data_IF_085159592372
#
_entry.id   IF_085159592372
#
_cell.length_a   1.000
_cell.length_b   1.000
_cell.length_c   1.000
_cell.angle_alpha   90.00
_cell.angle_beta   90.00
_cell.angle_gamma   90.00
#
_symmetry.space_group_name_H-M   'P 1'
#
loop_
_entity.id
_entity.type
_entity.pdbx_description
1 polymer ?
#
# COMPACT_ATOMS: atom_id res chain seq x y z
N UNK A 1 10.42 15.87 48.82
CA UNK A 1 9.86 17.30 47.70
C UNK A 1 8.73 16.71 46.92
N UNK A 2 8.14 18.23 46.79
CA UNK A 2 6.84 18.16 45.89
C UNK A 2 7.56 18.58 44.75
N UNK A 3 6.71 17.68 43.83
CA UNK A 3 6.56 17.47 42.36
C UNK A 3 6.44 18.90 41.84
N UNK A 4 6.62 19.23 40.93
CA UNK A 4 6.67 20.92 40.19
C UNK A 4 4.81 20.84 39.60
N UNK A 5 3.80 21.60 39.58
CA UNK A 5 2.46 21.58 39.32
C UNK A 5 2.49 21.25 37.99
N UNK A 6 2.87 21.30 36.96
CA UNK A 6 3.71 21.04 36.00
C UNK A 6 3.49 19.48 35.61
N UNK A 7 4.13 18.82 36.34
CA UNK A 7 4.13 17.33 36.22
C UNK A 7 3.23 16.84 36.54
N UNK A 8 2.69 17.33 38.20
CA UNK A 8 1.32 16.78 38.44
C UNK A 8 0.21 16.83 37.60
N UNK A 9 -0.25 17.92 36.97
CA UNK A 9 -1.04 18.38 35.69
C UNK A 9 -0.60 16.90 34.50
N UNK A 10 0.55 17.08 33.94
CA UNK A 10 0.81 15.85 33.55
C UNK A 10 0.69 14.87 33.33
N UNK A 11 0.75 14.04 34.73
CA UNK A 11 0.54 13.23 35.10
C UNK A 11 -1.08 12.88 35.03
N UNK A 12 -1.97 13.57 36.08
CA UNK A 12 -3.57 13.74 35.81
C UNK A 12 -3.79 13.72 34.77
N UNK A 13 -3.57 14.49 33.51
CA UNK A 13 -4.00 14.31 32.04
C UNK A 13 -4.06 13.08 31.18
N UNK A 14 -2.71 12.84 31.18
CA UNK A 14 -2.60 10.96 31.48
C UNK A 14 -3.17 10.07 31.67
N UNK A 15 -3.48 10.27 33.27
CA UNK A 15 -4.10 9.33 34.01
C UNK A 15 -5.56 9.20 33.61
N UNK A 16 -5.82 10.51 33.49
CA UNK A 16 -7.21 10.56 32.64
C UNK A 16 -7.65 10.11 31.34
N UNK A 17 -6.72 10.04 30.67
CA UNK A 17 -6.63 9.68 29.10
C UNK A 17 -7.01 11.26 28.07
N UNK A 18 -6.60 12.18 29.06
CA UNK A 18 -7.08 13.64 28.48
C UNK A 18 -6.09 13.75 27.56
N UNK A 19 -4.92 13.27 27.90
CA UNK A 19 -3.84 13.99 27.04
C UNK A 19 -3.32 12.20 26.21
N UNK A 20 -3.25 11.80 25.17
CA UNK A 20 -3.04 11.27 24.35
C UNK A 20 -1.36 10.93 24.08
N UNK A 21 -0.61 10.10 24.98
CA UNK A 21 0.50 10.17 24.22
C UNK A 21 0.88 9.09 22.79
N UNK A 22 -0.03 8.03 22.56
CA UNK A 22 -0.10 7.60 21.46
C UNK A 22 -1.67 7.30 21.10
N UNK A 23 -1.49 6.71 20.13
CA UNK A 23 -3.16 6.37 19.23
C UNK A 23 -2.98 5.39 17.69
N UNK A 24 -3.90 4.33 18.02
CA UNK A 24 -3.54 3.48 17.04
C UNK A 24 -4.85 3.62 15.71
N UNK A 25 -4.91 3.26 14.82
CA UNK A 25 -5.22 3.65 13.28
C UNK A 25 -6.73 3.61 13.63
N UNK A 26 -7.22 2.39 14.19
CA UNK A 26 -8.09 1.56 14.36
C UNK A 26 -9.36 3.06 14.82
N UNK A 27 -8.31 3.71 16.18
CA UNK A 27 -9.12 4.23 17.30
C UNK A 27 -8.89 6.13 16.47
N UNK A 28 -8.11 6.03 15.43
CA UNK A 28 -8.05 7.71 14.55
C UNK A 28 -9.57 7.48 13.68
N UNK A 29 -9.36 6.19 12.71
CA UNK A 29 -10.59 5.64 12.26
C UNK A 29 -11.56 6.23 12.88
N UNK A 30 -12.28 5.59 13.99
CA UNK A 30 -13.45 5.83 15.05
C UNK A 30 -13.74 7.33 15.12
N UNK A 31 -12.55 8.13 15.40
CA UNK A 31 -12.46 9.48 15.69
C UNK A 31 -12.94 10.43 14.17
N UNK A 32 -12.52 9.96 13.17
CA UNK A 32 -12.83 10.36 12.10
C UNK A 32 -14.83 10.40 11.16
N UNK A 33 -14.64 9.27 11.74
CA UNK A 33 -16.54 8.45 12.02
C UNK A 33 -17.39 9.64 12.62
N UNK A 34 -17.18 9.62 14.03
CA UNK A 34 -17.56 10.19 15.09
C UNK A 34 -17.49 11.79 14.98
N UNK A 35 -16.70 12.03 14.97
CA UNK A 35 -16.78 13.74 14.18
C UNK A 35 -16.76 13.66 12.47
N UNK A 36 -17.14 14.99 11.94
CA UNK A 36 -17.52 14.75 10.46
C UNK A 36 -16.09 15.36 9.85
N UNK A 37 -14.70 14.92 10.27
CA UNK A 37 -13.85 15.59 9.84
C UNK A 37 -12.80 15.08 8.48
N UNK A 38 -13.89 14.17 7.86
CA UNK A 38 -13.90 13.70 6.26
C UNK A 38 -14.38 14.95 5.39
N UNK A 39 -13.82 15.70 4.53
CA UNK A 39 -14.01 16.62 3.80
C UNK A 39 -14.55 16.06 2.44
N UNK A 40 -15.05 15.27 2.33
CA UNK A 40 -15.82 14.38 1.13
C UNK A 40 -14.86 12.90 1.17
N UNK A 41 -14.14 12.44 0.24
CA UNK A 41 -13.64 11.61 -0.15
C UNK A 41 -12.14 10.95 1.16
N UNK A 42 -11.90 12.66 1.39
CA UNK A 42 -10.73 12.76 1.63
C UNK A 42 -10.49 13.63 2.87
N UNK A 43 -9.11 13.66 3.49
CA UNK A 43 -8.57 14.37 4.39
C UNK A 43 -7.37 15.02 4.56
N UNK A 44 -7.15 16.24 4.13
CA UNK A 44 -5.16 16.85 4.17
C UNK A 44 -4.81 16.61 5.65
N UNK A 45 -3.74 15.87 5.51
CA UNK A 45 -2.87 15.23 7.24
C UNK A 45 -3.17 16.95 7.73
N UNK A 46 -2.31 17.78 7.14
CA UNK A 46 -2.34 19.13 7.86
C UNK A 46 -3.58 19.65 8.38
N UNK A 47 -4.53 19.33 7.51
CA UNK A 47 -5.89 20.09 8.07
C UNK A 47 -6.57 19.19 9.64
N UNK A 48 -6.27 17.70 9.36
CA UNK A 48 -6.29 16.73 10.38
C UNK A 48 -5.61 16.98 11.71
N UNK A 49 -4.43 17.45 11.24
CA UNK A 49 -3.52 18.08 12.57
C UNK A 49 -3.95 19.67 13.10
N UNK A 50 -4.51 20.27 12.62
CA UNK A 50 -5.09 21.43 13.13
C UNK A 50 -6.38 21.27 13.50
N UNK A 51 -7.04 20.27 12.96
CA UNK A 51 -8.36 19.82 14.09
C UNK A 51 -8.59 19.14 14.81
N UNK A 52 -7.77 18.35 15.43
CA UNK A 52 -6.80 17.68 16.83
C UNK A 52 -6.43 19.18 17.84
N UNK A 53 -5.60 19.93 17.43
CA UNK A 53 -5.18 21.28 18.23
C UNK A 53 -6.86 22.00 18.44
N UNK A 54 -7.41 22.47 17.51
CA UNK A 54 -8.50 23.52 17.54
C UNK A 54 -10.16 23.07 18.31
N UNK A 55 -9.96 21.59 17.99
CA UNK A 55 -11.67 20.87 18.46
C UNK A 55 -11.57 20.12 19.82
N UNK A 56 -11.93 20.85 21.04
CA UNK A 56 -12.20 20.53 22.37
C UNK A 56 -12.67 18.91 22.42
N UNK A 57 -13.49 18.78 21.71
CA UNK A 57 -14.31 17.18 21.30
C UNK A 57 -13.17 16.46 21.06
N UNK A 58 -12.40 16.74 20.26
CA UNK A 58 -11.58 16.18 20.08
C UNK A 58 -9.95 15.67 21.12
N UNK A 59 -9.65 13.96 21.48
CA UNK A 59 -8.85 14.03 22.42
C UNK A 59 -7.02 14.68 21.82
N UNK A 60 -6.63 15.33 23.03
CA UNK A 60 -5.66 15.80 22.85
C UNK A 60 -4.12 15.18 23.14
N UNK A 61 -4.03 15.71 21.77
CA UNK A 61 -2.40 14.83 21.56
C UNK A 61 -1.38 15.25 22.20
N UNK A 62 -0.35 15.08 22.81
CA UNK A 62 0.88 14.99 23.26
C UNK A 62 1.41 16.25 22.29
N UNK A 63 1.71 15.33 20.79
CA UNK A 63 2.50 16.17 19.65
C UNK A 63 2.34 15.73 18.34
N UNK A 64 2.09 16.33 17.16
CA UNK A 64 1.83 16.04 16.59
C UNK A 64 2.45 14.12 15.85
N UNK A 65 3.43 13.67 16.13
CA UNK A 65 3.50 12.17 15.65
C UNK A 65 2.93 11.26 16.22
N UNK A 66 2.09 11.62 17.18
CA UNK A 66 0.95 10.86 17.75
C UNK A 66 -0.42 10.72 16.62
N UNK A 67 -0.09 11.84 16.16
CA UNK A 67 -1.05 11.62 14.66
C UNK A 67 -0.61 10.86 13.67
N UNK A 68 0.36 11.46 13.47
CA UNK A 68 1.24 10.89 12.34
C UNK A 68 1.57 8.76 12.80
N UNK A 69 1.60 8.59 13.90
CA UNK A 69 1.97 7.53 14.02
C UNK A 69 0.62 6.75 14.07
N UNK A 70 -0.76 7.18 14.28
CA UNK A 70 -1.89 6.81 14.22
C UNK A 70 -1.99 6.68 12.72
N UNK A 71 -1.56 7.59 11.79
CA UNK A 71 -2.19 7.46 10.54
C UNK A 71 -1.12 6.29 9.59
N UNK A 72 0.27 6.29 10.21
CA UNK A 72 0.94 5.25 9.50
C UNK A 72 0.51 4.01 9.94
N UNK A 73 0.16 3.96 11.81
CA UNK A 73 -0.61 2.28 11.98
C UNK A 73 -1.76 1.83 11.42
N UNK A 74 -2.61 3.06 11.00
CA UNK A 74 -3.86 2.69 10.21
C UNK A 74 -3.54 2.13 8.50
N UNK A 75 -2.96 2.68 8.11
CA UNK A 75 -2.31 2.35 6.69
C UNK A 75 -1.98 1.11 6.90
N UNK A 76 -0.88 0.71 7.81
CA UNK A 76 -0.66 -0.72 7.77
C UNK A 76 -1.41 -2.14 7.90
N UNK A 77 -2.28 -1.68 8.33
CA UNK A 77 -3.31 -2.65 8.82
C UNK A 77 -3.49 -3.64 7.51
N UNK A 78 -3.40 -5.05 7.70
CA UNK A 78 -4.01 -5.80 6.27
C UNK A 78 -5.30 -5.24 5.91
N UNK A 79 -6.53 -5.43 6.91
CA UNK A 79 -7.76 -4.82 6.58
C UNK A 79 -8.41 -3.58 6.62
N UNK A 80 -7.14 -2.87 6.37
CA UNK A 80 -7.38 -1.54 6.09
C UNK A 80 -8.56 -0.87 5.32
N UNK A 81 -9.13 -2.16 4.51
CA UNK A 81 -10.67 -1.57 3.50
C UNK A 81 -11.82 -1.44 4.53
N UNK A 82 -12.16 -2.11 5.76
CA UNK A 82 -12.73 -2.17 6.67
C UNK A 82 -12.17 -1.74 7.92
N UNK A 83 -11.42 -1.73 8.00
CA UNK A 83 -10.99 -1.37 9.60
C UNK A 83 -10.67 0.07 9.85
N UNK A 84 -9.68 0.40 8.65
CA UNK A 84 -9.47 1.74 8.47
C UNK A 84 -9.26 2.99 7.61
N UNK A 85 -8.38 2.90 6.95
CA UNK A 85 -8.25 3.67 5.70
C UNK A 85 -6.82 3.82 5.13
N UNK A 86 -6.97 4.45 3.74
CA UNK A 86 -5.81 4.49 3.06
C UNK A 86 -4.92 5.81 2.92
N UNK A 87 -3.58 5.94 2.76
CA UNK A 87 -2.74 7.06 2.63
C UNK A 87 -2.49 7.43 1.13
N UNK A 88 -2.45 8.82 0.73
CA UNK A 88 -2.07 9.64 -0.49
C UNK A 88 -0.79 10.18 -0.21
N UNK A 89 -0.01 10.30 -1.17
CA UNK A 89 0.79 12.07 -0.78
C UNK A 89 0.35 13.16 -1.60
N UNK A 90 -0.41 12.84 -2.28
CA UNK A 90 -1.03 13.99 -3.03
C UNK A 90 -2.51 13.91 -4.24
N UNK A 91 -3.24 14.27 -4.74
CA UNK A 91 -4.07 13.98 -5.30
C UNK A 91 -3.74 15.29 -6.62
N UNK A 92 -4.01 15.24 -8.06
CA UNK A 92 -3.91 15.63 -9.20
C UNK A 92 -5.43 16.03 -9.62
N UNK A 93 -4.84 17.13 -10.18
CA UNK A 93 -6.40 17.74 -11.02
C UNK A 93 -7.37 17.05 -11.63
N UNK A 94 -6.89 16.12 -11.89
CA UNK A 94 -7.94 15.29 -12.51
C UNK A 94 -8.80 14.36 -10.92
N UNK A 95 -8.39 14.62 -9.87
CA UNK A 95 -9.15 13.98 -8.79
C UNK A 95 -8.22 12.46 -8.39
N UNK A 96 -7.15 12.21 -8.99
CA UNK A 96 -6.26 10.64 -8.41
C UNK A 96 -5.72 11.01 -7.50
N UNK A 97 -5.43 9.97 -6.95
CA UNK A 97 -4.63 10.14 -5.97
C UNK A 97 -3.16 9.13 -5.93
N UNK A 98 -2.30 10.01 -6.14
CA UNK A 98 -1.17 9.85 -6.23
C UNK A 98 -0.40 8.87 -5.01
N UNK A 99 0.82 7.95 -4.76
CA UNK A 99 1.10 7.10 -4.18
C UNK A 99 0.17 6.67 -2.72
N UNK A 100 -0.43 6.32 -3.81
CA UNK A 100 -1.71 5.36 -3.03
C UNK A 100 -1.51 4.11 -2.19
N UNK A 101 -1.20 4.42 -0.85
CA UNK A 101 -0.84 3.04 -0.58
C UNK A 101 -1.71 2.44 0.87
N UNK A 102 -2.26 1.29 0.93
CA UNK A 102 -3.25 0.74 1.89
C UNK A 102 -2.51 -0.49 2.06
N UNK A 103 -2.36 -1.28 3.81
CA UNK A 103 -2.11 -2.23 3.75
C UNK A 103 -0.23 -2.28 3.76
N UNK A 104 0.23 -2.00 3.37
CA UNK A 104 1.81 -1.72 3.33
C UNK A 104 2.42 -0.54 4.52
N UNK A 105 3.29 -0.80 4.66
CA UNK A 105 4.15 0.56 5.01
C UNK A 105 4.21 2.19 3.99
N UNK A 106 4.16 3.34 4.80
CA UNK A 106 4.04 4.28 4.11
C UNK A 106 4.72 5.10 5.29
N UNK A 107 5.76 6.15 4.52
CA UNK A 107 6.44 7.38 4.98
C UNK A 107 5.46 8.53 5.05
N UNK A 108 4.44 8.47 5.99
CA UNK A 108 3.69 9.23 6.13
C UNK A 108 4.19 10.76 6.65
N UNK A 109 3.56 12.01 5.96
CA UNK A 109 4.08 13.30 6.16
C UNK A 109 2.89 13.84 6.65
N UNK A 110 3.78 15.01 7.27
CA UNK A 110 2.72 16.26 7.08
C UNK A 110 2.41 17.34 6.17
N UNK A 111 3.15 17.14 5.61
CA UNK A 111 3.13 18.19 4.39
C UNK A 111 3.13 18.10 3.06
N UNK A 112 3.13 18.57 1.89
CA UNK A 112 3.47 18.22 0.77
C UNK A 112 2.24 17.76 0.24
N UNK A 113 0.68 18.08 0.88
CA UNK A 113 -0.40 17.54 0.23
C UNK A 113 -0.80 16.25 0.55
N UNK A 114 -0.20 16.17 1.35
CA UNK A 114 -0.71 14.34 1.84
C UNK A 114 -2.30 14.00 2.46
N UNK A 115 -2.44 13.05 2.20
CA UNK A 115 -4.27 13.14 2.33
C UNK A 115 -4.53 11.50 3.49
N UNK A 116 -5.34 11.32 4.09
CA UNK A 116 -5.84 10.46 4.30
C UNK A 116 -7.16 10.00 3.83
N UNK A 117 -7.48 9.05 2.70
CA UNK A 117 -8.34 9.02 2.09
C UNK A 117 -9.14 7.77 2.73
N UNK A 118 -10.56 7.82 2.42
CA UNK A 118 -11.28 6.50 2.61
C UNK A 118 -10.78 5.33 2.02
N UNK A 119 -11.59 4.49 3.04
CA UNK A 119 -10.86 3.05 2.34
C UNK A 119 -11.98 2.30 1.06
N UNK A 120 -12.94 3.15 0.56
CA UNK A 120 -14.05 2.85 -0.45
C UNK A 120 -13.60 3.37 -1.61
N UNK A 121 -12.95 4.75 -1.58
CA UNK A 121 -12.65 5.33 -2.98
C UNK A 121 -11.00 4.66 -3.06
N UNK A 122 -10.48 4.33 -2.32
CA UNK A 122 -8.68 3.66 -2.16
C UNK A 122 -9.05 2.42 -3.01
N UNK A 123 -9.79 1.83 -2.49
CA UNK A 123 -10.00 0.34 -3.34
C UNK A 123 -10.81 0.39 -4.54
N UNK A 124 -11.52 1.47 -5.17
CA UNK A 124 -11.84 1.50 -6.21
C UNK A 124 -10.47 1.83 -7.07
N UNK A 125 -9.98 3.31 -6.64
CA UNK A 125 -8.84 3.49 -7.60
C UNK A 125 -7.82 2.59 -7.63
N UNK A 126 -7.46 1.67 -6.60
CA UNK A 126 -6.44 0.39 -6.63
C UNK A 126 -6.68 -0.87 -7.66
N UNK A 127 -8.27 -0.95 -7.45
CA UNK A 127 -8.97 -2.15 -8.65
C UNK A 127 -8.67 -1.28 -10.47
N UNK A 128 -8.81 0.16 -10.18
CA UNK A 128 -9.11 0.50 -11.39
C UNK A 128 -7.75 0.41 -12.23
N UNK A 129 -6.37 0.54 -11.47
CA UNK A 129 -5.18 0.78 -11.35
C UNK A 129 -4.58 -0.87 -11.92
N UNK A 130 -5.61 -1.85 -11.21
CA UNK A 130 -4.67 -2.83 -11.67
C UNK A 130 -5.47 -3.57 -12.96
N UNK A 131 -6.47 -2.92 -13.19
CA UNK A 131 -7.31 -3.08 -14.38
C UNK A 131 -6.50 -2.53 -15.23
N UNK A 132 -5.86 -1.60 -15.10
CA UNK A 132 -5.29 -0.48 -16.18
C UNK A 132 -3.96 -1.69 -16.79
N UNK A 133 -3.27 -2.06 -15.36
CA UNK A 133 -1.94 -2.45 -15.47
C UNK A 133 -2.31 -3.56 -16.52
N UNK A 134 -3.50 -4.31 -16.02
CA UNK A 134 -4.00 -5.85 -16.59
C UNK A 134 -3.86 -5.59 -18.91
N UNK A 135 -4.65 -4.95 -18.35
CA UNK A 135 -4.89 -4.21 -19.65
C UNK A 135 -3.75 -3.66 -20.47
N UNK A 136 -2.72 -2.95 -19.70
CA UNK A 136 -1.32 -2.72 -20.63
C UNK A 136 -0.14 -3.76 -20.70
N UNK A 137 -0.75 -5.02 -19.84
CA UNK A 137 0.21 -5.88 -19.77
C UNK A 137 -0.26 -7.18 -20.81
N UNK A 138 -1.14 -7.39 -21.40
CA UNK A 138 -1.71 -7.84 -22.20
C UNK A 138 -1.17 -7.92 -23.52
N UNK A 139 0.04 -8.34 -24.25
CA UNK A 139 0.62 -8.04 -25.48
C UNK A 139 -1.19 -8.12 -26.92
N UNK A 140 -0.42 -7.85 -27.58
CA UNK A 140 -1.65 -7.29 -28.78
C UNK A 140 -1.12 -9.02 -29.19
N UNK A 141 -1.87 -10.19 -28.78
CA UNK A 141 -1.87 -11.15 -29.41
C UNK A 141 -3.31 -11.31 -29.87
N UNK A 142 -2.98 -10.73 -31.64
CA UNK A 142 -4.24 -10.87 -32.21
C UNK A 142 -3.99 -9.96 -33.67
N UNK A 143 -3.08 -11.07 -34.18
CA UNK A 143 -2.71 -10.11 -36.30
C UNK A 143 -1.95 -10.71 -36.63
N UNK A 144 -1.93 -11.90 -37.48
CA UNK A 144 -0.81 -12.08 -38.25
C UNK A 144 -1.79 -13.96 -38.55
N UNK A 145 -3.15 -13.97 -40.00
CA UNK A 145 -3.41 -15.21 -39.85
C UNK A 145 -2.62 -15.03 -41.30
N UNK A 146 -3.25 -16.79 -42.20
CA UNK A 146 -2.75 -17.17 -43.28
C UNK A 146 -1.36 -17.45 -43.50
N UNK A 147 -1.58 -18.59 -44.02
CA UNK A 147 -2.15 -19.58 -45.38
C UNK A 147 -1.55 -20.56 -45.18
N UNK A 148 -1.47 -21.74 -45.36
CA UNK A 148 -2.29 -22.75 -46.65
C UNK A 148 -0.64 -23.10 -47.04
N UNK A 149 -0.24 -24.73 -46.73
CA UNK A 149 0.11 -25.39 -47.88
C UNK A 149 -0.26 -26.89 -47.31
N UNK A 150 -0.72 -27.57 -48.54
CA UNK A 150 -1.43 -28.90 -48.49
C UNK A 150 -0.39 -29.93 -48.52
N UNK A 151 -0.01 -30.93 -48.31
CA UNK A 151 -0.07 -32.43 -48.81
C UNK A 151 1.20 -33.37 -48.49
N UNK A 152 0.64 -34.33 -48.12
CA UNK A 152 1.01 -35.60 -48.38
C UNK A 152 1.52 -36.56 -47.32
N UNK A 153 0.32 -37.38 -47.29
CA UNK A 153 0.41 -38.16 -46.78
C UNK A 153 0.35 -39.45 -47.80
N UNK A 154 1.19 -41.27 -47.90
CA UNK A 154 0.84 -42.02 -46.57
C UNK A 154 2.18 -43.47 -46.23
N UNK A 155 1.92 -43.78 -45.34
CA UNK A 155 1.99 -45.13 -45.97
C UNK A 155 2.65 -46.35 -44.32
N UNK A 156 1.84 -47.02 -44.16
CA UNK A 156 1.70 -48.54 -43.47
C UNK A 156 2.70 -48.74 -42.59
N UNK A 157 2.77 -49.80 -41.45
CA UNK A 157 3.20 -50.44 -40.67
C UNK A 157 2.70 -51.28 -39.63
N UNK A 158 2.01 -52.48 -40.01
CA UNK A 158 1.19 -53.67 -39.32
C UNK A 158 2.25 -53.83 -38.10
N UNK A 159 1.96 -54.52 -36.66
CA UNK A 159 2.77 -55.02 -35.85
C UNK A 159 2.05 -54.84 -34.61
N UNK A 160 1.00 -55.82 -34.52
CA UNK A 160 0.42 -56.61 -33.12
C UNK A 160 1.56 -57.26 -32.14
N UNK A 161 1.56 -57.10 -30.96
CA UNK A 161 0.75 -57.96 -29.76
C UNK A 161 0.87 -57.35 -28.30
N UNK A 162 -0.01 -57.24 -27.61
CA UNK A 162 -0.12 -58.71 -26.46
C UNK A 162 0.72 -57.94 -25.38
N UNK A 163 -0.47 -57.85 -24.15
CA UNK A 163 -0.48 -58.25 -22.82
C UNK A 163 0.68 -57.22 -22.04
N UNK A 164 0.27 -56.70 -21.34
CA UNK A 164 -0.20 -57.31 -19.40
C UNK A 164 0.05 -55.49 -18.60
N UNK A 165 -1.09 -56.06 -17.50
CA UNK A 165 -1.69 -54.91 -16.31
C UNK A 165 -0.61 -54.12 -15.83
N UNK A 166 -0.46 -53.23 -15.49
CA UNK A 166 0.29 -52.53 -14.56
C UNK A 166 -0.30 -51.07 -14.65
N UNK A 167 -0.97 -50.78 -13.77
CA UNK A 167 -1.68 -49.56 -13.06
C UNK A 167 -0.52 -48.70 -12.54
N UNK A 168 -0.44 -47.49 -13.63
CA UNK A 168 0.32 -46.45 -13.60
C UNK A 168 -0.19 -45.41 -12.56
N UNK A 169 0.28 -44.60 -11.50
CA UNK A 169 -0.55 -43.38 -10.58
C UNK A 169 0.05 -42.46 -12.18
N UNK A 170 -1.32 -41.36 -11.53
CA UNK A 170 -1.41 -40.23 -12.50
C UNK A 170 0.03 -39.67 -12.35
N UNK A 171 -0.16 -38.37 -13.46
CA UNK A 171 1.53 -37.72 -13.33
C UNK A 171 1.22 -36.79 -12.33
N UNK A 172 2.13 -36.79 -11.52
CA UNK A 172 2.63 -35.53 -10.28
C UNK A 172 2.94 -34.11 -11.63
N UNK A 173 2.57 -32.98 -10.91
CA UNK A 173 2.14 -31.90 -11.86
C UNK A 173 3.91 -31.01 -11.54
N UNK A 174 4.61 -30.71 -12.88
CA UNK A 174 6.14 -30.51 -12.64
C UNK A 174 5.92 -28.70 -11.25
N UNK A 175 6.69 -29.36 -10.10
CA UNK A 175 7.31 -27.98 -9.64
C UNK A 175 7.37 -27.13 -9.92
N UNK A 176 7.09 -26.22 -9.71
CA UNK A 176 7.58 -24.52 -9.89
C UNK A 176 8.95 -24.43 -10.44
N UNK A 177 9.29 -23.93 -11.20
CA UNK A 177 10.49 -23.61 -11.04
C UNK A 177 11.15 -22.27 -10.24
N UNK A 178 12.77 -22.71 -9.86
CA UNK A 178 12.70 -21.47 -8.80
C UNK A 178 12.59 -19.89 -10.18
N UNK A 179 12.49 -19.15 -9.40
CA UNK A 179 12.58 -17.23 -9.79
C UNK A 179 14.09 -17.38 -9.81
N UNK A 180 14.56 -17.36 -11.02
CA UNK A 180 15.77 -16.82 -11.46
C UNK A 180 15.98 -15.11 -10.74
N UNK A 181 16.54 -14.75 -9.36
CA UNK A 181 16.99 -13.73 -8.78
C UNK A 181 17.51 -12.87 -10.13
N UNK A 182 17.19 -12.05 -10.63
CA UNK A 182 17.71 -10.96 -11.40
C UNK A 182 18.66 -10.02 -10.68
N UNK A 183 19.90 -9.88 -10.73
CA UNK A 183 20.75 -8.94 -10.08
C UNK A 183 20.35 -7.57 -10.52
N UNK A 184 19.95 -6.57 -10.13
CA UNK A 184 19.63 -5.27 -10.98
C UNK A 184 21.53 -4.65 -10.63
N UNK A 185 21.89 -4.55 -11.93
CA UNK A 185 23.21 -3.56 -11.95
C UNK A 185 22.82 -2.12 -12.06
N UNK A 186 22.84 -1.37 -11.18
CA UNK A 186 22.31 0.06 -10.86
C UNK A 186 23.66 0.53 -11.25
N UNK A 187 24.19 1.38 -12.43
CA UNK A 187 25.17 2.55 -12.45
C UNK A 187 24.98 3.64 -11.56
N UNK A 188 25.99 4.01 -10.41
CA UNK A 188 25.55 5.26 -10.02
C UNK A 188 26.53 6.00 -10.46
N UNK A 189 26.59 7.10 -11.19
CA UNK A 189 27.62 8.06 -11.71
C UNK A 189 27.82 9.19 -10.08
N UNK A 190 29.24 8.95 -9.66
CA UNK A 190 29.22 9.67 -8.51
C UNK A 190 30.11 10.69 -8.93
N UNK A 191 29.33 12.33 -8.97
CA UNK A 191 30.38 13.11 -9.68
C UNK A 191 31.69 13.32 -8.88
N UNK A 192 32.78 13.34 -9.23
CA UNK A 192 34.02 13.40 -8.20
C UNK A 192 34.15 14.91 -7.91
N UNK A 193 33.56 15.80 -8.15
CA UNK A 193 33.65 17.46 -7.58
C UNK A 193 32.95 17.75 -6.22
N UNK A 194 32.09 16.69 -5.55
CA UNK A 194 31.40 17.12 -4.28
C UNK A 194 32.09 16.51 -3.34
N UNK A 195 32.92 15.24 -2.87
CA UNK A 195 33.75 14.43 -2.14
C UNK A 195 34.96 15.13 -1.47
N UNK A 196 34.80 16.79 -1.51
CA UNK A 196 36.51 17.54 -1.16
C UNK A 196 35.78 18.65 -0.45
N UNK A 197 34.50 18.78 0.36
CA UNK A 197 34.21 20.52 0.91
C UNK A 197 34.15 19.86 2.67
N UNK A 198 34.31 18.77 3.08
CA UNK A 198 33.83 18.89 4.62
C UNK A 198 35.02 18.15 5.20
N UNK A 199 36.58 18.82 5.27
CA UNK A 199 37.57 18.13 6.03
C UNK A 199 38.10 19.44 6.56
N UNK A 200 37.52 20.34 7.69
CA UNK A 200 38.19 22.05 7.95
C UNK A 200 37.70 21.74 9.39
#
# INVERSE_FOLDING_TARGET
>A
GSEALSVRACKKLKTEALLLTQMGGVRLRMELDRVPLWRGDDVPVKQLMEDFAIYLYLPRLRDSNVLLGAIRDGVLQPDWQKATFAYAQAKNEIGRYQGLVGGLDASVQAEGGALVVKPEVAAEQHRKDAEEARKKAEPAASGGGSEANEDVSPSHGSGSTDFTHGATPPPVPPAPKPKELRRFHGSVNIDALRVGRDAG
#
